data_IF_828024372400
#
_entry.id   IF_828024372400
#
_cell.length_a   1.000
_cell.length_b   1.000
_cell.length_c   1.000
_cell.angle_alpha   90.00
_cell.angle_beta   90.00
_cell.angle_gamma   90.00
#
_symmetry.space_group_name_H-M   'P 1'
#
loop_
_entity.id
_entity.type
_entity.pdbx_description
1 polymer ?
#
# COMPACT_ATOMS: atom_id res chain seq x y z
N UNK A 1 3.82 -5.56 3.61
CA UNK A 1 2.27 -5.02 4.23
C UNK A 1 2.96 -3.46 2.99
N UNK A 2 1.74 -4.42 1.50
CA UNK A 2 2.76 -3.30 0.49
C UNK A 2 1.52 -2.21 0.02
N UNK A 3 0.46 -2.78 0.48
CA UNK A 3 -0.82 -1.12 0.03
C UNK A 3 -0.47 -0.11 1.34
N UNK A 4 0.35 -0.23 2.29
CA UNK A 4 -0.11 0.52 3.36
C UNK A 4 0.63 0.62 4.26
N UNK A 5 1.73 1.19 4.62
CA UNK A 5 3.10 1.12 5.61
C UNK A 5 2.14 2.20 6.91
N UNK A 6 1.85 1.04 7.49
CA UNK A 6 1.21 1.38 8.95
C UNK A 6 2.55 0.97 9.56
N UNK A 7 2.94 2.00 10.91
CA UNK A 7 3.77 1.80 12.13
C UNK A 7 2.73 0.59 12.97
N UNK A 8 3.81 0.01 13.95
CA UNK A 8 3.09 -0.70 14.85
C UNK A 8 2.50 0.34 15.47
N UNK A 9 2.30 1.56 15.78
CA UNK A 9 2.02 2.09 16.90
C UNK A 9 0.32 2.52 16.23
N UNK A 10 0.56 3.01 14.91
CA UNK A 10 -0.54 3.41 14.37
C UNK A 10 -1.38 2.41 14.13
N UNK A 11 -1.27 0.98 13.60
CA UNK A 11 -2.02 -0.37 14.02
C UNK A 11 -2.41 -0.29 15.24
N UNK A 12 -1.89 -0.31 16.20
CA UNK A 12 -2.87 -0.09 17.46
C UNK A 12 -3.86 0.79 17.97
N UNK A 13 -3.42 2.41 17.68
CA UNK A 13 -3.98 3.22 17.79
C UNK A 13 -5.56 2.84 16.77
N UNK A 14 -5.45 2.17 15.63
CA UNK A 14 -6.78 1.95 14.79
C UNK A 14 -7.90 0.74 15.46
N UNK A 15 -6.54 0.06 16.29
CA UNK A 15 -7.72 -1.44 16.49
C UNK A 15 -8.28 -0.78 18.04
N UNK A 16 -7.33 0.02 19.04
CA UNK A 16 -8.13 0.74 19.98
C UNK A 16 -9.45 1.25 19.39
N UNK A 17 -9.19 1.73 18.86
CA UNK A 17 -10.53 2.71 17.92
C UNK A 17 -11.42 2.01 17.67
N UNK A 18 -11.57 1.62 16.94
CA UNK A 18 -12.21 -0.05 16.26
C UNK A 18 -13.16 -0.96 17.56
N UNK A 19 -12.50 -1.13 18.50
CA UNK A 19 -12.89 -1.64 19.92
C UNK A 19 -14.08 -0.55 20.52
N UNK A 20 -13.03 0.77 20.68
CA UNK A 20 -14.14 2.04 21.49
C UNK A 20 -15.35 2.05 20.87
N UNK A 21 -15.36 1.75 18.96
CA UNK A 21 -16.70 1.72 18.34
C UNK A 21 -17.81 0.59 18.52
N UNK A 22 -17.08 -0.61 19.19
CA UNK A 22 -17.86 -1.99 18.96
C UNK A 22 -17.55 -2.19 17.60
N UNK A 23 -17.07 -1.88 16.95
CA UNK A 23 -17.06 -2.65 15.77
C UNK A 23 -16.14 -4.02 15.17
N UNK A 24 -15.07 -4.03 16.28
CA UNK A 24 -14.18 -5.46 16.55
C UNK A 24 -14.25 -5.60 18.20
N UNK A 25 -14.54 -7.14 18.27
CA UNK A 25 -13.84 -7.51 19.50
C UNK A 25 -13.10 -8.01 19.72
N UNK A 26 -12.20 -8.93 20.67
CA UNK A 26 -11.56 -10.26 21.26
C UNK A 26 -12.02 -10.87 22.30
N UNK A 27 -11.19 -12.15 21.66
CA UNK A 27 -10.98 -13.26 22.40
C UNK A 27 -9.31 -13.80 23.37
N UNK A 28 -9.43 -14.09 24.50
CA UNK A 28 -8.16 -13.87 24.84
C UNK A 28 -7.76 -15.89 25.08
N UNK A 29 -7.09 -15.93 24.33
CA UNK A 29 -6.34 -17.15 24.33
C UNK A 29 -4.96 -17.45 24.85
N UNK A 30 -4.10 -18.48 24.87
CA UNK A 30 -3.47 -18.94 25.80
C UNK A 30 -3.21 -20.16 24.75
N UNK A 31 -2.05 -19.98 23.82
CA UNK A 31 -1.21 -20.61 23.04
C UNK A 31 0.16 -20.78 22.97
N UNK A 32 0.77 -21.87 23.14
CA UNK A 32 1.96 -22.62 23.79
C UNK A 32 3.05 -21.75 25.16
N UNK A 33 1.68 -21.39 26.33
CA UNK A 33 2.34 -20.58 26.87
C UNK A 33 2.25 -18.90 27.06
N UNK A 34 1.82 -18.15 25.60
CA UNK A 34 1.75 -16.85 24.68
C UNK A 34 0.50 -16.25 25.08
N UNK A 35 0.27 -15.48 25.92
CA UNK A 35 -1.11 -14.72 25.99
C UNK A 35 -1.10 -14.45 24.16
N UNK A 36 -2.67 -14.39 23.69
CA UNK A 36 -2.77 -13.93 22.67
C UNK A 36 -4.13 -13.46 22.36
N UNK A 37 -4.72 -12.43 21.51
CA UNK A 37 -5.90 -11.90 21.49
C UNK A 37 -6.18 -12.32 19.92
N UNK A 38 -7.56 -12.74 19.99
CA UNK A 38 -7.83 -13.21 18.41
C UNK A 38 -9.31 -12.33 18.35
N UNK A 39 -8.89 -10.78 17.26
CA UNK A 39 -10.28 -9.98 16.53
C UNK A 39 -10.78 -10.66 16.03
N UNK A 40 -12.15 -10.26 15.76
CA UNK A 40 -13.08 -10.78 15.00
C UNK A 40 -14.20 -9.11 14.81
N UNK A 41 -14.39 -9.71 13.78
CA UNK A 41 -15.19 -8.08 13.32
C UNK A 41 -16.67 -8.49 13.75
N UNK A 42 -17.87 -7.30 14.40
CA UNK A 42 -18.76 -7.04 14.54
C UNK A 42 -20.15 -7.49 13.67
N UNK A 43 -21.05 -7.85 14.28
CA UNK A 43 -22.28 -7.05 13.15
C UNK A 43 -22.20 -5.68 12.52
N UNK A 44 -22.51 -4.74 13.67
CA UNK A 44 -22.21 -3.17 13.19
C UNK A 44 -20.79 -3.07 12.93
N UNK A 45 -20.06 -3.80 12.81
CA UNK A 45 -18.60 -3.62 12.16
C UNK A 45 -18.19 -4.00 10.81
N UNK A 46 -19.04 -4.75 10.16
CA UNK A 46 -19.75 -5.27 8.93
C UNK A 46 -20.38 -4.38 8.60
N UNK A 47 -21.71 -4.03 8.63
CA UNK A 47 -22.42 -2.76 8.24
C UNK A 47 -21.67 -1.07 7.98
N UNK A 48 -20.30 -1.46 8.95
CA UNK A 48 -19.86 -0.30 9.02
C UNK A 48 -18.75 0.53 8.03
N UNK A 49 -18.09 -1.36 7.81
CA UNK A 49 -16.94 -1.60 6.60
C UNK A 49 -18.47 -1.57 4.98
N UNK A 50 -19.44 -2.06 5.27
CA UNK A 50 -19.72 -2.25 3.71
C UNK A 50 -20.19 -1.08 3.56
N UNK A 51 -20.98 0.18 4.41
CA UNK A 51 -20.56 1.89 4.62
C UNK A 51 -19.86 2.51 3.60
N UNK A 52 -18.62 2.24 4.02
CA UNK A 52 -17.35 2.96 3.15
C UNK A 52 -17.19 2.60 2.37
N UNK A 53 -17.00 1.37 2.29
CA UNK A 53 -16.59 0.47 0.10
C UNK A 53 -17.72 0.89 -0.56
N UNK A 54 -18.64 1.41 -0.06
CA UNK A 54 -19.96 2.10 -0.84
C UNK A 54 -19.80 3.45 -0.86
N UNK A 55 -19.28 4.31 -0.28
CA UNK A 55 -19.09 5.76 -0.41
C UNK A 55 -18.09 5.92 -1.27
N UNK A 56 -18.84 7.10 -1.94
CA UNK A 56 -17.83 7.64 -3.16
C UNK A 56 -16.47 7.81 -2.55
N UNK A 57 -15.97 7.75 -4.02
CA UNK A 57 -14.40 8.05 -4.00
C UNK A 57 -13.87 9.52 -3.38
N UNK A 58 -12.81 9.80 -2.43
CA UNK A 58 -12.78 11.17 -2.20
C UNK A 58 -11.00 11.57 -3.08
N UNK A 59 -10.65 12.29 -3.28
CA UNK A 59 -9.71 12.77 -3.67
C UNK A 59 -8.83 13.67 -2.01
N UNK A 60 -8.07 12.65 -1.95
CA UNK A 60 -7.19 12.94 -0.52
C UNK A 60 -5.56 13.76 -1.01
N UNK A 61 -5.60 14.47 -0.26
CA UNK A 61 -3.71 15.62 -0.33
C UNK A 61 -3.20 14.48 -0.39
N UNK A 62 -2.60 14.20 -0.85
CA UNK A 62 -0.81 12.86 -1.47
C UNK A 62 -0.33 13.96 -0.41
N UNK A 63 0.53 13.78 0.52
CA UNK A 63 1.86 13.77 1.43
C UNK A 63 2.71 13.22 1.04
N UNK A 64 3.39 13.40 -0.01
CA UNK A 64 4.55 12.86 -0.75
C UNK A 64 5.19 13.53 -0.65
N UNK A 65 6.67 12.79 0.14
CA UNK A 65 7.88 13.50 0.99
C UNK A 65 8.59 13.58 -0.66
N UNK A 66 8.60 12.79 -1.25
CA UNK A 66 9.18 12.68 -2.50
C UNK A 66 9.68 13.88 -3.58
N UNK A 67 7.93 14.04 -3.63
CA UNK A 67 7.76 15.42 -4.26
C UNK A 67 8.62 16.86 -4.03
N UNK A 68 8.41 16.38 -2.24
CA UNK A 68 8.68 17.80 -2.08
C UNK A 68 10.49 17.79 -1.89
N UNK A 69 11.42 16.45 -1.69
CA UNK A 69 12.77 16.60 -2.60
C UNK A 69 12.82 16.66 -3.38
N UNK A 70 12.35 16.35 -4.62
CA UNK A 70 11.96 17.13 -6.18
C UNK A 70 11.91 18.50 -6.25
N UNK A 71 11.01 19.07 -5.57
CA UNK A 71 11.01 20.33 -5.61
C UNK A 71 11.66 21.04 -5.46
N UNK A 72 12.72 20.56 -4.14
CA UNK A 72 13.61 21.53 -3.87
C UNK A 72 15.05 20.65 -3.96
N UNK A 73 15.27 19.83 -5.34
CA UNK A 73 16.51 19.52 -5.60
C UNK A 73 17.47 20.21 -6.39
N UNK A 74 17.19 21.15 -6.88
CA UNK A 74 18.00 21.99 -7.30
C UNK A 74 19.09 22.60 -6.43
N UNK A 75 19.01 22.41 -5.05
CA UNK A 75 19.75 22.93 -4.15
C UNK A 75 21.09 22.21 -3.59
N UNK A 76 20.57 20.54 -4.17
CA UNK A 76 21.63 19.71 -4.09
C UNK A 76 22.71 19.34 -4.88
N UNK A 77 23.67 19.16 -4.93
CA UNK A 77 24.79 18.91 -5.81
C UNK A 77 24.56 17.63 -7.14
N UNK A 78 24.88 17.87 -8.44
CA UNK A 78 24.36 17.59 -9.20
C UNK A 78 24.71 15.58 -9.29
N UNK A 79 25.81 15.23 -8.99
CA UNK A 79 26.26 14.08 -8.25
C UNK A 79 25.79 13.27 -7.51
N UNK A 80 24.86 13.74 -6.44
CA UNK A 80 24.21 13.43 -5.17
C UNK A 80 22.29 13.59 -5.34
N UNK A 81 22.28 14.27 -6.63
CA UNK A 81 20.88 14.10 -7.44
C UNK A 81 20.54 12.99 -8.21
N UNK A 82 21.90 12.55 -8.81
CA UNK A 82 22.17 11.20 -9.78
C UNK A 82 21.70 10.06 -9.06
N UNK A 83 22.87 10.30 -8.17
CA UNK A 83 23.05 8.87 -6.69
C UNK A 83 21.59 8.77 -6.29
N UNK A 84 20.93 9.73 -5.97
CA UNK A 84 19.44 9.90 -5.29
C UNK A 84 18.38 9.14 -5.86
N UNK A 85 18.49 9.72 -7.49
CA UNK A 85 17.52 9.07 -8.51
C UNK A 85 17.65 7.64 -8.48
N UNK A 86 18.89 7.39 -8.59
CA UNK A 86 19.26 5.38 -9.33
C UNK A 86 18.76 4.80 -8.28
N UNK A 87 18.57 5.01 -6.75
CA UNK A 87 18.65 4.45 -6.00
C UNK A 87 17.38 4.66 -5.81
N UNK A 88 16.41 5.43 -6.20
CA UNK A 88 14.67 5.28 -5.83
C UNK A 88 14.26 4.93 -6.60
N UNK A 89 14.78 4.89 -7.96
CA UNK A 89 14.75 4.05 -9.27
C UNK A 89 14.53 2.47 -8.87
N UNK A 90 15.70 2.04 -8.10
CA UNK A 90 15.85 0.57 -7.82
C UNK A 90 15.07 0.44 -6.97
N UNK A 91 14.55 0.92 -5.74
CA UNK A 91 13.57 0.40 -4.93
C UNK A 91 12.46 0.67 -5.46
N UNK A 92 11.71 1.34 -6.32
CA UNK A 92 10.84 1.18 -7.37
C UNK A 92 10.83 -0.05 -8.30
N UNK A 93 12.13 -0.32 -8.87
CA UNK A 93 12.15 -1.61 -9.51
C UNK A 93 11.44 -2.87 -8.76
N UNK A 94 12.01 -2.85 -7.38
CA UNK A 94 11.99 -3.80 -6.58
C UNK A 94 10.35 -4.33 -6.23
N UNK A 95 9.55 -2.82 -5.93
CA UNK A 95 8.16 -3.01 -5.50
C UNK A 95 7.34 -3.26 -6.54
N UNK A 96 7.90 -2.56 -8.10
CA UNK A 96 7.04 -3.29 -9.07
C UNK A 96 7.37 -4.97 -9.16
N UNK A 97 8.22 -5.58 -8.93
CA UNK A 97 8.58 -6.84 -9.84
C UNK A 97 7.84 -8.18 -8.25
N UNK A 98 7.80 -7.41 -7.45
CA UNK A 98 6.78 -7.99 -6.27
C UNK A 98 5.46 -8.07 -6.98
N UNK A 99 5.31 -7.16 -7.05
CA UNK A 99 3.75 -6.41 -7.48
C UNK A 99 3.31 -7.11 -8.58
N UNK A 100 4.10 -7.64 -9.40
CA UNK A 100 3.93 -7.96 -10.71
C UNK A 100 3.79 -9.38 -10.92
N UNK A 101 4.88 -10.14 -9.81
CA UNK A 101 4.85 -11.69 -9.35
C UNK A 101 3.34 -11.77 -8.91
N UNK A 102 2.77 -10.72 -8.10
CA UNK A 102 1.56 -11.20 -7.36
C UNK A 102 0.51 -11.28 -8.36
N UNK A 103 0.12 -9.94 -9.06
CA UNK A 103 -0.99 -10.22 -10.26
C UNK A 103 -0.54 -11.49 -11.27
N UNK A 104 0.48 -11.93 -11.58
CA UNK A 104 1.29 -12.77 -12.12
C UNK A 104 0.36 -14.03 -11.55
N UNK A 105 0.49 -14.86 -10.47
CA UNK A 105 0.02 -15.61 -9.56
C UNK A 105 -1.68 -15.49 -9.74
N UNK A 106 -1.69 -14.38 -9.37
CA UNK A 106 -3.59 -14.88 -8.86
C UNK A 106 -3.95 -14.60 -10.47
N UNK A 107 -3.38 -14.42 -11.56
CA UNK A 107 -4.17 -14.76 -12.80
C UNK A 107 -4.94 -16.55 -13.05
N UNK A 108 -3.88 -17.02 -12.14
CA UNK A 108 -3.85 -18.74 -11.73
C UNK A 108 -4.60 -19.24 -10.81
N UNK A 109 -5.73 -18.49 -9.95
CA UNK A 109 -5.90 -18.80 -8.63
C UNK A 109 -7.48 -19.38 -9.31
N UNK A 110 -7.80 -19.86 -8.59
CA UNK A 110 -9.23 -20.40 -9.13
C UNK A 110 -10.12 -20.54 -7.51
N UNK A 111 -10.78 -19.41 -7.63
CA UNK A 111 -11.82 -19.64 -6.45
C UNK A 111 -13.12 -19.85 -6.81
N UNK A 112 -14.28 -20.28 -6.11
CA UNK A 112 -15.27 -20.20 -5.74
C UNK A 112 -16.22 -18.91 -6.78
N UNK A 113 -17.44 -19.32 -6.84
CA UNK A 113 -18.18 -18.40 -8.03
C UNK A 113 -18.32 -17.21 -7.53
N UNK A 114 -18.95 -17.09 -6.20
CA UNK A 114 -19.45 -16.36 -4.70
C UNK A 114 -17.66 -15.55 -4.18
N UNK A 115 -16.68 -16.02 -4.96
CA UNK A 115 -15.51 -14.82 -4.29
C UNK A 115 -14.85 -13.85 -5.63
N UNK A 116 -15.03 -14.61 -6.68
CA UNK A 116 -14.96 -13.90 -8.09
C UNK A 116 -14.91 -12.72 -8.12
N UNK A 117 -15.58 -12.15 -7.65
CA UNK A 117 -16.10 -10.52 -7.90
C UNK A 117 -14.80 -10.00 -6.57
N UNK A 118 -14.98 -10.31 -5.22
CA UNK A 118 -14.01 -10.35 -4.03
C UNK A 118 -12.37 -10.32 -4.80
N UNK A 119 -12.61 -11.23 -5.69
CA UNK A 119 -10.83 -11.52 -5.95
C UNK A 119 -10.52 -10.49 -7.04
N UNK A 120 -11.47 -10.18 -8.07
CA UNK A 120 -11.21 -9.39 -9.02
C UNK A 120 -11.03 -7.92 -8.33
N UNK A 121 -11.59 -7.75 -7.44
CA UNK A 121 -11.18 -5.46 -7.28
C UNK A 121 -10.15 -5.67 -5.98
N UNK A 122 -9.48 -7.05 -5.81
CA UNK A 122 -8.58 -6.93 -4.71
C UNK A 122 -7.02 -7.18 -6.08
N UNK A 123 -7.06 -7.60 -6.87
CA UNK A 123 -6.27 -7.97 -7.93
C UNK A 123 -6.52 -6.56 -8.95
N UNK A 124 -7.55 -6.02 -8.91
CA UNK A 124 -7.50 -4.32 -9.56
C UNK A 124 -6.90 -3.23 -8.71
N UNK A 125 -6.66 -3.66 -7.82
CA UNK A 125 -6.40 -2.93 -6.70
C UNK A 125 -4.46 -3.23 -6.59
N UNK A 126 -4.38 -4.22 -7.07
CA UNK A 126 -2.61 -4.99 -7.16
C UNK A 126 -2.13 -4.57 -8.25
N UNK A 127 -2.84 -4.75 -9.01
CA UNK A 127 -2.60 -3.92 -10.56
C UNK A 127 -2.55 -2.60 -10.91
N UNK A 128 -3.44 -1.58 -9.93
CA UNK A 128 -3.31 -0.18 -9.89
C UNK A 128 -1.84 0.07 -9.34
N UNK A 129 -1.12 -0.70 -8.33
CA UNK A 129 -0.69 -0.58 -7.94
C UNK A 129 0.86 -0.50 -8.45
N UNK A 130 0.53 -1.93 -9.08
CA UNK A 130 1.91 -2.07 -9.90
C UNK A 130 2.64 -0.99 -11.01
N UNK A 131 1.22 -0.81 -12.07
CA UNK A 131 1.17 0.51 -13.13
C UNK A 131 1.57 1.92 -12.47
N UNK A 132 1.11 2.05 -11.12
CA UNK A 132 1.42 3.27 -10.63
C UNK A 132 2.98 3.27 -10.33
N UNK A 133 4.12 1.97 -9.66
CA UNK A 133 5.27 1.71 -10.17
C UNK A 133 5.90 1.90 -11.28
N UNK A 134 5.50 1.29 -11.97
CA UNK A 134 6.14 1.22 -13.23
C UNK A 134 5.39 2.68 -14.01
N UNK A 135 4.71 3.72 -13.81
CA UNK A 135 4.72 5.25 -14.07
C UNK A 135 6.13 5.65 -13.44
N UNK A 136 6.30 5.81 -11.95
CA UNK A 136 7.37 6.57 -11.19
C UNK A 136 8.50 6.05 -11.82
N UNK A 137 8.99 4.68 -12.20
CA UNK A 137 9.70 4.49 -12.69
C UNK A 137 10.42 5.04 -14.21
N UNK A 138 9.37 5.00 -14.93
CA UNK A 138 9.14 5.30 -16.63
C UNK A 138 9.96 6.89 -16.23
N UNK A 139 9.08 7.83 -15.08
CA UNK A 139 9.37 9.67 -14.77
C UNK A 139 10.14 9.65 -14.70
N UNK A 140 10.97 8.70 -13.22
CA UNK A 140 12.04 9.24 -12.67
C UNK A 140 13.46 8.82 -13.70
N UNK A 141 13.41 7.81 -14.39
CA UNK A 141 14.49 7.55 -15.61
C UNK A 141 14.59 8.88 -16.37
N UNK A 142 13.44 9.09 -16.99
CA UNK A 142 13.38 10.27 -18.25
C UNK A 142 14.26 11.25 -17.23
N UNK A 143 13.98 11.77 -16.28
CA UNK A 143 14.62 13.13 -15.25
C UNK A 143 16.02 12.62 -15.05
N UNK A 144 16.48 11.14 -15.20
CA UNK A 144 17.75 11.28 -14.71
C UNK A 144 18.19 11.02 -16.24
N UNK A 145 18.18 10.79 -16.85
CA UNK A 145 18.59 10.83 -18.47
C UNK A 145 18.65 12.10 -18.84
N UNK A 146 17.74 13.09 -19.22
CA UNK A 146 18.17 14.59 -19.06
C UNK A 146 19.21 15.51 -18.14
N UNK A 147 19.68 14.27 -16.94
CA UNK A 147 20.45 16.00 -16.52
C UNK A 147 22.14 14.52 -16.52
N UNK A 148 21.72 13.49 -17.74
CA UNK A 148 23.13 13.25 -17.98
C UNK A 148 23.83 13.71 -19.33
N UNK A 149 22.67 14.58 -20.40
CA UNK A 149 23.01 15.09 -21.25
C UNK A 149 23.00 16.52 -21.07
N UNK A 150 23.36 16.98 -20.23
CA UNK A 150 23.54 18.50 -19.26
C UNK A 150 24.96 18.30 -18.77
#
# INVERSE_FOLDING_TARGET
NMMYSSSMGSIQAAIKKLLNYGYIQYEETVENGKYKKIYSITESGKQKFIEWVSSPMEMQSSKNPELAKLYFMGFSRKEKRKLGLQEYISKLKEQYNVLNAICKEAENVKVPDEHKEILYYQLTAARYGRDFMKFNIEWYQKLLDEMRNE
#
